data_IF_764073621061
#
_entry.id   IF_764073621061
#
_cell.length_a   1.000
_cell.length_b   1.000
_cell.length_c   1.000
_cell.angle_alpha   90.00
_cell.angle_beta   90.00
_cell.angle_gamma   90.00
#
_symmetry.space_group_name_H-M   'P 1'
#
loop_
_entity.id
_entity.type
_entity.pdbx_description
1 polymer ?
#
# COMPACT_ATOMS: atom_id res chain seq x y z
N UNK A 1 11.70 -4.22 32.82
CA UNK A 1 10.51 -3.73 31.92
C UNK A 1 10.42 -4.95 30.53
N UNK A 2 9.22 -5.87 30.49
CA UNK A 2 8.68 -6.52 29.28
C UNK A 2 8.21 -5.27 28.38
N UNK A 3 8.61 -5.31 27.59
CA UNK A 3 7.98 -4.52 26.14
C UNK A 3 7.44 -5.70 25.72
N UNK A 4 5.87 -5.77 25.61
CA UNK A 4 4.91 -6.28 25.45
C UNK A 4 4.68 -5.82 23.68
N UNK A 5 5.20 -6.48 23.06
CA UNK A 5 4.68 -6.30 21.61
C UNK A 5 3.77 -6.38 21.19
N UNK A 6 2.51 -5.44 21.56
CA UNK A 6 1.47 -5.72 21.20
C UNK A 6 1.09 -5.25 19.76
N UNK A 7 0.57 -6.44 18.72
CA UNK A 7 0.65 -6.65 18.00
C UNK A 7 -0.70 -5.62 17.57
N UNK A 8 -0.54 -4.78 16.88
CA UNK A 8 -2.10 -3.23 16.48
C UNK A 8 -3.01 -4.43 15.64
N UNK A 9 -3.97 -4.70 15.92
CA UNK A 9 -4.86 -5.55 15.56
C UNK A 9 -6.04 -5.07 15.25
N UNK A 10 -7.00 -4.60 13.99
CA UNK A 10 -8.95 -4.11 14.38
C UNK A 10 -9.43 -5.58 13.85
N UNK A 11 -10.00 -5.69 15.17
CA UNK A 11 -10.50 -7.18 14.75
C UNK A 11 -11.93 -7.00 13.78
N UNK A 12 -12.32 -5.83 13.89
CA UNK A 12 -13.84 -5.37 13.15
C UNK A 12 -13.32 -5.86 11.66
N UNK A 13 -12.34 -5.08 11.57
CA UNK A 13 -11.89 -4.81 10.32
C UNK A 13 -11.57 -6.62 9.48
N UNK A 14 -10.52 -7.02 10.32
CA UNK A 14 -10.47 -8.42 10.15
C UNK A 14 -11.75 -9.48 9.85
N UNK A 15 -12.22 -9.51 10.70
CA UNK A 15 -14.09 -9.98 10.53
C UNK A 15 -14.58 -9.66 9.39
N UNK A 16 -14.91 -8.29 8.99
CA UNK A 16 -15.72 -7.89 7.95
C UNK A 16 -14.14 -8.64 6.82
N UNK A 17 -13.14 -8.31 6.36
CA UNK A 17 -12.62 -9.11 5.41
C UNK A 17 -12.79 -10.48 4.99
N UNK A 18 -13.10 -11.32 6.62
CA UNK A 18 -12.85 -12.64 6.32
C UNK A 18 -14.71 -13.09 6.01
N UNK A 19 -15.77 -12.36 6.36
CA UNK A 19 -16.63 -12.01 5.81
C UNK A 19 -17.31 -11.99 4.56
N UNK A 20 -16.54 -11.35 3.52
CA UNK A 20 -16.87 -10.83 2.29
C UNK A 20 -15.73 -12.19 1.54
N UNK A 21 -14.72 -12.84 2.14
CA UNK A 21 -13.88 -13.84 1.66
C UNK A 21 -14.91 -15.10 1.38
N UNK A 22 -15.87 -14.78 2.59
CA UNK A 22 -16.77 -16.54 2.96
C UNK A 22 -18.11 -16.03 1.83
N UNK A 23 -18.72 -14.89 1.33
CA UNK A 23 -19.74 -14.42 0.77
C UNK A 23 -18.77 -14.99 -0.52
N UNK A 24 -18.00 -14.40 -1.29
CA UNK A 24 -17.59 -15.10 -2.05
C UNK A 24 -16.82 -16.44 -2.71
N UNK A 25 -16.62 -16.69 -1.57
CA UNK A 25 -16.39 -18.62 -2.05
C UNK A 25 -17.66 -19.46 -2.59
N UNK A 26 -18.88 -18.55 -1.98
CA UNK A 26 -20.39 -19.17 -1.85
C UNK A 26 -21.26 -18.31 -2.87
N UNK A 27 -20.50 -17.72 -3.66
CA UNK A 27 -20.60 -17.24 -5.28
C UNK A 27 -21.17 -15.81 -4.96
N UNK A 28 -21.57 -15.38 -3.52
CA UNK A 28 -22.95 -13.95 -3.40
C UNK A 28 -21.90 -13.13 -3.54
N UNK A 29 -21.24 -12.65 -4.66
CA UNK A 29 -20.83 -11.57 -4.89
C UNK A 29 -21.29 -10.03 -4.43
N UNK A 30 -22.20 -10.17 -5.03
CA UNK A 30 -22.73 -8.85 -4.17
C UNK A 30 -22.84 -8.57 -2.85
N UNK A 31 -22.96 -9.62 -2.23
CA UNK A 31 -22.55 -8.90 -0.74
C UNK A 31 -21.31 -9.35 -0.37
N UNK A 32 -20.06 -9.46 -1.05
CA UNK A 32 -18.78 -9.62 -1.14
C UNK A 32 -19.07 -8.37 -0.95
N UNK A 33 -19.07 -7.73 -2.32
CA UNK A 33 -19.12 -6.18 -2.28
C UNK A 33 -19.14 -5.19 -1.66
N UNK A 34 -20.60 -5.60 -0.98
CA UNK A 34 -21.00 -4.62 0.09
C UNK A 34 -20.38 -4.71 1.07
N UNK A 35 -19.78 -6.27 1.91
CA UNK A 35 -19.39 -5.87 2.86
C UNK A 35 -18.03 -5.41 2.84
N UNK A 36 -16.76 -5.51 1.66
CA UNK A 36 -16.06 -5.51 1.26
C UNK A 36 -16.00 -3.84 1.69
N UNK A 37 -16.72 -3.22 0.75
CA UNK A 37 -16.81 -1.69 0.55
C UNK A 37 -16.99 -0.96 2.43
N UNK A 38 -17.84 -1.75 3.05
CA UNK A 38 -18.12 -1.34 4.93
C UNK A 38 -16.40 -1.78 5.52
N UNK A 39 -15.63 -2.65 4.81
CA UNK A 39 -14.28 -3.41 5.66
C UNK A 39 -13.48 -2.00 4.73
N UNK A 40 -13.58 -1.41 3.54
CA UNK A 40 -12.75 -0.17 3.51
C UNK A 40 -12.86 1.01 4.04
N UNK A 41 -14.46 1.47 4.29
CA UNK A 41 -14.66 2.24 5.63
C UNK A 41 -13.90 2.01 6.53
N UNK A 42 -14.21 0.96 7.31
CA UNK A 42 -13.02 0.99 8.55
C UNK A 42 -11.79 0.93 8.34
N UNK A 43 -11.50 0.31 7.01
CA UNK A 43 -9.86 0.38 6.75
C UNK A 43 -9.00 1.75 7.13
N UNK A 44 -9.87 2.54 6.59
CA UNK A 44 -9.16 4.10 6.41
C UNK A 44 -9.52 4.75 8.19
N UNK A 45 -10.13 4.50 8.76
CA UNK A 45 -10.19 5.10 10.13
C UNK A 45 -9.66 4.35 11.16
N UNK A 46 -9.09 3.16 10.33
CA UNK A 46 -8.27 2.57 12.01
C UNK A 46 -6.69 2.52 11.99
N UNK A 47 -6.24 3.01 12.81
CA UNK A 47 -4.55 3.18 13.44
C UNK A 47 -4.37 1.77 12.83
N UNK A 48 -4.47 0.74 12.68
CA UNK A 48 -3.11 -0.29 11.22
C UNK A 48 -3.76 -0.40 10.14
N UNK A 49 -2.02 -0.77 9.71
CA UNK A 49 -1.86 -0.53 8.19
C UNK A 49 -2.35 -2.11 7.91
N UNK A 50 -3.07 -2.00 6.24
CA UNK A 50 -3.90 -2.81 5.81
C UNK A 50 -2.87 -3.31 4.61
N UNK A 51 -2.56 -4.43 3.99
CA UNK A 51 -1.98 -5.07 2.64
C UNK A 51 -2.72 -4.74 1.64
N UNK A 52 -2.11 -3.93 0.72
CA UNK A 52 -2.59 -3.73 -0.67
C UNK A 52 -3.26 -4.68 -1.07
N UNK A 53 -3.04 -6.26 -0.97
CA UNK A 53 -3.78 -7.02 -1.13
C UNK A 53 -5.12 -7.02 -0.66
N UNK A 54 -5.55 -6.92 0.27
CA UNK A 54 -6.65 -6.64 1.33
C UNK A 54 -7.29 -5.72 0.36
N UNK A 55 -6.67 -4.36 0.24
CA UNK A 55 -6.99 -3.14 -0.52
C UNK A 55 -7.92 -3.41 -1.58
N UNK A 56 -7.35 -3.84 -2.44
CA UNK A 56 -7.38 -4.10 -4.25
C UNK A 56 -8.32 -5.93 -4.24
N UNK A 57 -8.70 -6.21 -2.98
CA UNK A 57 -9.33 -7.29 -3.03
C UNK A 57 -11.28 -7.40 -3.28
N UNK A 58 -11.71 -6.17 -3.31
CA UNK A 58 -13.10 -5.94 -3.76
C UNK A 58 -13.17 -5.86 -5.18
N UNK A 59 -11.99 -5.54 -6.33
CA UNK A 59 -11.87 -5.46 -7.46
C UNK A 59 -12.57 -7.02 -8.01
N UNK A 60 -11.64 -7.78 -7.62
CA UNK A 60 -12.21 -9.04 -8.73
C UNK A 60 -13.53 -9.20 -8.26
N UNK A 61 -14.03 -9.28 -7.34
CA UNK A 61 -15.43 -9.52 -6.90
C UNK A 61 -16.19 -8.95 -7.69
N UNK A 62 -16.49 -7.79 -7.71
CA UNK A 62 -16.78 -6.81 -9.74
C UNK A 62 -17.22 -7.70 -10.32
N UNK A 63 -15.72 -8.09 -10.96
CA UNK A 63 -15.92 -9.09 -12.22
C UNK A 63 -16.33 -10.23 -12.21
N UNK A 64 -16.35 -10.75 -11.13
CA UNK A 64 -17.43 -12.06 -10.70
C UNK A 64 -18.57 -11.99 -10.34
N UNK A 65 -18.83 -10.95 -10.16
CA UNK A 65 -20.48 -10.47 -10.00
C UNK A 65 -20.89 -10.00 -11.45
N UNK A 66 -19.92 -10.12 -12.67
CA UNK A 66 -20.11 -9.28 -14.10
C UNK A 66 -20.69 -8.28 -14.46
N UNK A 67 -19.80 -7.18 -13.19
CA UNK A 67 -20.22 -5.99 -12.77
C UNK A 67 -18.49 -5.15 -13.28
N UNK A 68 -17.62 -5.75 -14.15
CA UNK A 68 -16.35 -4.91 -14.71
C UNK A 68 -16.30 -3.70 -14.90
N UNK A 69 -17.25 -3.03 -15.23
CA UNK A 69 -17.48 -1.66 -15.84
C UNK A 69 -17.75 -0.82 -14.71
N UNK A 70 -18.58 -1.48 -13.27
CA UNK A 70 -18.82 -1.01 -11.68
C UNK A 70 -16.93 -1.46 -11.40
N UNK A 71 -16.74 -2.06 -11.32
CA UNK A 71 -15.32 -2.58 -10.61
C UNK A 71 -14.16 -1.23 -11.03
N UNK A 72 -14.17 -0.75 -12.67
CA UNK A 72 -13.31 -0.29 -12.76
C UNK A 72 -13.81 1.56 -12.29
N UNK A 73 -14.80 1.48 -12.58
CA UNK A 73 -15.45 3.13 -11.93
C UNK A 73 -15.41 3.34 -10.66
N UNK A 74 -15.38 2.34 -9.94
CA UNK A 74 -14.84 2.18 -8.24
C UNK A 74 -13.43 2.57 -7.89
N UNK A 75 -12.88 1.35 -8.90
CA UNK A 75 -11.22 2.02 -9.10
C UNK A 75 -10.90 3.83 -9.33
N UNK A 76 -11.61 4.06 -9.81
CA UNK A 76 -10.88 5.17 -10.44
C UNK A 76 -11.31 6.73 -9.95
N UNK A 77 -12.89 6.15 -9.38
CA UNK A 77 -13.89 7.60 -8.58
C UNK A 77 -13.71 7.27 -7.18
N UNK A 78 -13.54 6.23 -6.68
CA UNK A 78 -13.20 6.22 -5.17
C UNK A 78 -12.06 5.45 -4.31
N UNK A 79 -11.14 4.38 -5.01
CA UNK A 79 -10.23 3.27 -4.39
C UNK A 79 -9.11 4.19 -4.49
N UNK A 80 -8.61 4.81 -5.59
CA UNK A 80 -7.44 5.19 -5.89
C UNK A 80 -7.46 6.70 -5.35
N UNK A 81 -8.39 7.60 -5.30
CA UNK A 81 -8.13 8.90 -4.58
C UNK A 81 -8.49 8.63 -3.59
N UNK A 82 -9.49 7.67 -2.68
CA UNK A 82 -8.80 7.67 -1.16
C UNK A 82 -7.71 6.91 -0.62
N UNK A 83 -6.95 6.09 -1.40
CA UNK A 83 -5.12 6.07 -1.43
C UNK A 83 -4.64 7.23 -1.05
N UNK A 84 -5.03 7.82 -2.11
CA UNK A 84 -4.22 8.86 -2.44
C UNK A 84 -3.77 10.32 -1.18
N UNK A 85 -5.31 10.55 -0.93
CA UNK A 85 -6.05 10.94 0.24
C UNK A 85 -5.29 10.37 1.78
N UNK A 86 -4.95 9.08 1.80
CA UNK A 86 -4.92 8.49 3.12
C UNK A 86 -3.85 8.57 3.42
N UNK A 87 -2.69 8.89 2.84
CA UNK A 87 -1.31 8.59 3.17
C UNK A 87 -0.43 10.42 2.66
N UNK A 88 0.10 10.49 3.75
CA UNK A 88 1.07 11.88 3.81
C UNK A 88 1.96 11.67 3.21
N UNK A 89 2.03 12.95 1.96
CA UNK A 89 2.99 12.49 0.49
C UNK A 89 4.00 13.22 0.47
N UNK A 90 4.39 13.71 2.37
CA UNK A 90 5.70 14.79 2.82
C UNK A 90 6.74 13.99 2.18
N UNK A 91 6.98 12.90 2.64
CA UNK A 91 8.15 11.86 2.76
C UNK A 91 8.20 10.99 1.27
N UNK A 92 9.36 10.79 0.69
CA UNK A 92 9.23 9.68 -0.66
C UNK A 92 9.32 8.32 -0.02
N UNK A 93 8.97 7.76 1.30
CA UNK A 93 8.69 6.14 1.30
C UNK A 93 7.32 6.32 1.44
N UNK A 94 6.65 7.43 2.11
CA UNK A 94 5.13 7.27 1.84
C UNK A 94 4.18 7.31 0.48
N UNK A 95 5.16 8.18 -0.43
CA UNK A 95 4.75 8.07 -1.47
C UNK A 95 4.96 6.91 -2.63
N UNK A 96 5.86 6.13 -2.12
CA UNK A 96 6.42 5.15 -2.07
C UNK A 96 5.22 4.13 -2.10
N UNK A 97 4.60 4.00 -0.81
CA UNK A 97 3.32 2.86 -0.52
C UNK A 97 2.43 3.66 -1.40
N UNK A 98 1.86 4.60 -1.60
CA UNK A 98 0.90 4.61 -2.62
C UNK A 98 0.68 4.41 -3.70
N UNK A 99 2.07 4.40 -4.42
CA UNK A 99 2.54 3.70 -5.67
C UNK A 99 2.14 2.34 -5.47
N UNK A 100 2.84 1.39 -4.35
CA UNK A 100 2.58 0.31 -4.49
C UNK A 100 0.83 0.09 -4.11
N UNK A 101 0.01 0.53 -3.32
CA UNK A 101 -1.19 0.04 -3.65
C UNK A 101 -2.06 0.31 -4.60
N UNK A 102 -1.83 1.37 -5.25
CA UNK A 102 -2.72 2.19 -6.47
C UNK A 102 -2.01 1.13 -7.93
N UNK A 103 -0.33 0.64 -7.81
CA UNK A 103 0.18 -0.38 -8.21
C UNK A 103 -0.63 -2.27 -7.81
N UNK A 104 -1.30 -2.25 -7.00
CA UNK A 104 -2.01 -3.55 -6.75
C UNK A 104 -3.39 -3.44 -7.23
N UNK A 105 -4.02 -2.23 -7.10
CA UNK A 105 -4.90 -1.94 -7.69
C UNK A 105 -5.18 -2.14 -9.19
N UNK A 106 -3.73 -1.82 -10.14
CA UNK A 106 -3.91 -1.28 -11.49
C UNK A 106 -3.95 -3.11 -12.07
N UNK A 107 -2.77 -3.91 -10.80
CA UNK A 107 -2.31 -5.23 -11.05
C UNK A 107 -3.99 -6.31 -11.32
N UNK A 108 -5.09 -5.60 -10.19
CA UNK A 108 -6.14 -6.61 -10.19
C UNK A 108 -7.45 -6.05 -11.77
N UNK A 109 -7.26 -5.13 -11.75
CA UNK A 109 -7.90 -4.30 -13.02
C UNK A 109 -7.47 -4.75 -13.83
N UNK A 110 -6.07 -5.19 -14.63
CA UNK A 110 -5.37 -5.70 -15.98
C UNK A 110 -5.79 -7.24 -15.77
N UNK A 111 -5.92 -8.04 -14.46
CA UNK A 111 -6.40 -9.28 -14.77
C UNK A 111 -7.78 -9.64 -14.67
N UNK A 112 -8.89 -8.63 -14.63
CA UNK A 112 -10.17 -9.00 -14.64
C UNK A 112 -10.32 -8.27 -16.41
N UNK A 113 -9.65 -7.50 -16.61
CA UNK A 113 -9.61 -6.95 -17.81
C UNK A 113 -9.16 -8.32 -18.85
N UNK A 114 -8.05 -9.33 -18.82
CA UNK A 114 -7.94 -10.45 -19.13
C UNK A 114 -8.81 -11.43 -19.23
N UNK A 115 -10.00 -11.41 -17.96
CA UNK A 115 -10.63 -12.56 -17.82
C UNK A 115 -11.81 -12.41 -18.88
N UNK A 116 -12.55 -11.00 -19.09
CA UNK A 116 -13.56 -10.26 -19.78
C UNK A 116 -12.86 -10.16 -21.08
N UNK A 117 -11.59 -10.52 -21.80
CA UNK A 117 -11.07 -10.44 -23.27
C UNK A 117 -11.31 -9.07 -23.32
N UNK A 118 -11.13 -7.93 -22.91
CA UNK A 118 -10.89 -6.50 -23.16
C UNK A 118 -9.51 -5.97 -23.06
N UNK A 119 -8.76 -6.08 -24.28
CA UNK A 119 -7.23 -6.33 -24.53
C UNK A 119 -7.10 -4.95 -24.24
N UNK A 120 -7.87 -3.91 -25.11
CA UNK A 120 -6.92 -2.69 -24.17
C UNK A 120 -7.01 -2.11 -23.21
N UNK A 121 -8.04 -2.42 -22.50
CA UNK A 121 -7.95 -2.67 -20.82
C UNK A 121 -7.00 -3.19 -20.25
N UNK A 122 -6.85 -4.28 -20.46
CA UNK A 122 -5.35 -5.38 -20.13
C UNK A 122 -4.33 -4.60 -20.17
N UNK A 123 -3.65 -3.68 -21.31
CA UNK A 123 -2.87 -3.27 -21.66
C UNK A 123 -2.28 -1.41 -20.97
N UNK A 124 -3.76 -1.12 -20.67
CA UNK A 124 -4.04 -0.06 -20.08
C UNK A 124 -3.18 -0.31 -19.02
N UNK A 125 -3.87 -1.01 -17.82
CA UNK A 125 -3.86 -1.56 -16.50
C UNK A 125 -2.60 -2.05 -16.24
N UNK A 126 -2.16 -3.15 -17.22
CA UNK A 126 -0.71 -3.19 -16.80
C UNK A 126 0.55 -2.43 -16.95
N UNK A 127 0.15 -1.38 -17.85
CA UNK A 127 1.09 -0.52 -17.97
C UNK A 127 1.22 0.31 -16.48
N UNK A 128 0.52 0.36 -16.37
CA UNK A 128 0.16 1.72 -15.30
C UNK A 128 0.43 0.69 -13.48
N UNK A 129 0.62 -0.52 -13.64
CA UNK A 129 0.79 -1.04 -12.71
C UNK A 129 2.58 -1.34 -12.77
N UNK A 130 3.07 -1.74 -14.16
CA UNK A 130 4.12 -1.49 -14.27
C UNK A 130 5.01 0.04 -13.91
N UNK A 131 4.46 1.10 -14.19
CA UNK A 131 4.93 2.13 -13.64
C UNK A 131 5.21 2.45 -12.42
N UNK A 132 3.81 2.34 -11.37
CA UNK A 132 3.64 2.07 -10.03
C UNK A 132 4.99 1.46 -9.81
N UNK A 133 4.90 0.00 -9.55
CA UNK A 133 6.17 -0.80 -9.15
C UNK A 133 7.51 0.16 -9.54
N UNK A 134 7.63 0.52 -10.75
CA UNK A 134 8.96 1.16 -11.19
C UNK A 134 9.12 2.55 -10.25
N UNK A 135 7.81 3.09 -9.77
CA UNK A 135 7.71 4.35 -9.03
C UNK A 135 7.92 3.87 -7.64
N UNK A 136 7.37 3.38 -7.41
CA UNK A 136 7.69 2.23 -5.77
C UNK A 136 9.18 2.11 -5.43
N UNK A 137 10.04 1.55 -6.17
CA UNK A 137 11.35 0.99 -6.45
C UNK A 137 12.05 2.16 -6.23
N UNK A 138 12.00 3.23 -6.87
CA UNK A 138 12.80 4.78 -6.96
C UNK A 138 12.23 5.21 -6.01
N UNK A 139 11.38 5.44 -5.35
CA UNK A 139 11.12 6.30 -4.00
C UNK A 139 11.27 5.56 -2.75
N UNK A 140 10.91 4.16 -2.91
CA UNK A 140 12.00 3.38 -2.09
C UNK A 140 13.47 3.86 -1.66
N UNK A 141 14.37 4.13 -2.72
CA UNK A 141 15.62 4.63 -2.53
C UNK A 141 15.76 5.69 -2.12
N UNK A 142 15.04 6.43 -2.80
CA UNK A 142 14.81 7.84 -2.06
C UNK A 142 14.86 7.98 -0.34
N UNK A 143 13.53 7.67 -0.41
CA UNK A 143 13.16 7.56 1.17
C UNK A 143 14.47 6.80 2.08
N UNK A 144 15.03 6.10 1.52
CA UNK A 144 15.78 5.22 2.29
C UNK A 144 17.71 6.18 2.79
N UNK A 145 17.42 7.33 1.59
CA UNK A 145 18.65 7.82 1.84
C UNK A 145 18.06 9.10 2.60
N UNK A 146 17.23 9.77 2.21
CA UNK A 146 15.88 10.27 3.19
C UNK A 146 16.26 10.30 4.70
N UNK A 147 15.82 9.41 5.12
CA UNK A 147 15.72 8.46 6.43
C UNK A 147 17.40 8.48 7.11
N UNK A 148 18.00 7.99 6.42
CA UNK A 148 20.03 8.07 6.29
C UNK A 148 19.89 9.25 7.10
N UNK A 149 19.69 10.32 6.05
CA UNK A 149 20.40 11.55 6.67
C UNK A 149 19.98 12.54 7.77
N UNK A 150 18.52 11.87 7.93
CA UNK A 150 18.09 12.33 9.08
C UNK A 150 18.06 12.25 10.47
N UNK A 151 18.65 10.32 10.23
CA UNK A 151 19.13 9.72 11.30
C UNK A 151 20.66 10.17 11.50
N UNK A 152 20.88 10.42 10.67
CA UNK A 152 23.07 11.29 10.82
C UNK A 152 22.67 12.83 11.22
N UNK A 153 21.47 13.55 11.27
CA UNK A 153 21.81 14.49 12.05
C UNK A 153 21.40 14.56 13.45
N UNK A 154 20.40 13.38 14.25
CA UNK A 154 20.31 13.03 15.06
C UNK A 154 20.97 12.37 15.78
N UNK A 155 22.59 11.93 14.78
CA UNK A 155 23.91 11.49 15.47
C UNK A 155 24.39 12.43 15.57
N UNK A 156 24.59 13.04 15.09
CA UNK A 156 25.21 14.33 15.33
C UNK A 156 25.09 15.31 16.19
N UNK A 157 23.95 15.41 16.42
CA UNK A 157 23.28 16.16 17.93
C UNK A 157 23.79 15.47 19.44
N UNK A 158 23.34 14.03 19.11
CA UNK A 158 23.76 13.46 20.42
C UNK A 158 25.69 12.94 20.40
N UNK A 159 26.61 13.30 19.05
CA UNK A 159 28.33 13.00 19.34
C UNK A 159 28.70 14.11 18.83
N UNK A 160 28.28 15.00 18.46
CA UNK A 160 28.93 15.88 18.02
C UNK A 160 29.59 15.49 16.70
N UNK A 161 30.33 16.79 16.24
CA UNK A 161 31.28 16.63 14.89
C UNK A 161 32.62 16.11 15.14
N UNK A 162 32.70 15.51 16.46
CA UNK A 162 34.13 14.68 16.47
C UNK A 162 33.78 13.33 16.27
N UNK A 163 34.16 12.93 14.90
CA UNK A 163 33.85 11.60 14.16
C UNK A 163 35.07 10.55 14.69
N UNK A 164 35.48 11.07 15.62
CA UNK A 164 36.30 9.92 16.71
C UNK A 164 35.99 9.65 17.47
N UNK A 165 34.74 10.44 18.10
CA UNK A 165 34.33 9.64 19.42
C UNK A 165 32.87 8.73 18.81
N UNK A 166 33.16 8.87 17.77
CA UNK A 166 31.35 7.89 17.14
C UNK A 166 31.89 6.51 17.31
N UNK A 167 31.02 5.38 17.82
CA UNK A 167 31.21 3.95 17.49
C UNK A 167 31.49 3.86 16.15
N UNK A 168 32.27 2.78 15.71
CA UNK A 168 32.52 2.10 15.09
C UNK A 168 31.53 1.70 13.87
N UNK A 169 30.46 0.82 14.37
CA UNK A 169 29.37 0.71 13.93
C UNK A 169 28.20 1.58 13.22
N UNK A 170 28.64 2.87 14.07
CA UNK A 170 27.21 4.40 14.01
C UNK A 170 28.40 4.43 12.54
N UNK A 171 29.67 4.82 12.28
CA UNK A 171 30.54 6.00 11.71
C UNK A 171 29.94 4.49 10.32
N UNK A 172 30.10 3.61 10.47
CA UNK A 172 29.93 2.46 9.09
C UNK A 172 28.60 2.46 8.55
N UNK A 173 27.68 2.90 9.37
CA UNK A 173 26.30 3.24 8.81
C UNK A 173 26.09 4.21 7.84
N UNK A 174 26.71 5.66 8.32
CA UNK A 174 26.94 6.47 6.96
C UNK A 174 27.69 6.93 6.49
N UNK A 175 29.08 5.48 6.30
CA UNK A 175 29.83 5.98 5.02
C UNK A 175 29.65 6.80 4.01
N UNK A 176 28.03 6.08 3.32
CA UNK A 176 27.73 6.23 1.65
C UNK A 176 27.08 8.50 1.87
N UNK A 177 26.93 8.87 3.33
CA UNK A 177 26.71 9.75 3.52
C UNK A 177 28.18 10.92 3.75
N UNK A 178 28.77 10.18 4.02
CA UNK A 178 30.52 10.90 4.62
C UNK A 178 31.01 10.89 3.27
N UNK A 179 31.10 10.11 2.20
CA UNK A 179 31.67 10.40 1.46
C UNK A 179 31.23 11.08 -0.13
#
# INVERSE_FOLDING_TARGET
MTVELGFHYDEKVDLLLKSASACAKEKNFDTAISVMKEALENIWISDVSFSPANIAKIIPYFQKAGRYSDGVAFADTYLIPKLIEDYDQSGSTDRAFICLYVGKVHEKLALNAKREKIKDDEMFFSNKAAEMLSAYTKLMEIGRIEDLKEEYQQMLAVFGNDYGKWPDTVLKKFEAILK
#
